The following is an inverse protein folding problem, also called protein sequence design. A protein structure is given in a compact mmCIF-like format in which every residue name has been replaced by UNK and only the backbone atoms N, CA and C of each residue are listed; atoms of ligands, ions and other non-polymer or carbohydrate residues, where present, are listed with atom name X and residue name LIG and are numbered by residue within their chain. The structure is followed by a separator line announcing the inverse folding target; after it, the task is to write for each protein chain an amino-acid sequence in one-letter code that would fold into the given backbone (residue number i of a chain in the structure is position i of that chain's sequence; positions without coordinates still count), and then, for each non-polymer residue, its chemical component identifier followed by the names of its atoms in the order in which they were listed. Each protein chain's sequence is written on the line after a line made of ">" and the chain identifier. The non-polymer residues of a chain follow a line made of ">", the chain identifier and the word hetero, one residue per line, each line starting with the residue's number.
data_IF_769837564686
#
_entry.id   IF_769837564686
#
_cell.length_a   1.000
_cell.length_b   1.000
_cell.length_c   1.000
_cell.angle_alpha   90.00
_cell.angle_beta   90.00
_cell.angle_gamma   90.00
#
_symmetry.space_group_name_H-M   'P 1'
#
loop_
_entity.id
_entity.type
_entity.pdbx_description
1 polymer ?
#
# COMPACT_ATOMS: atom_id res chain seq x y z
N UNK A 1 -15.68 16.97 -20.54
CA UNK A 1 -16.36 17.47 -19.31
C UNK A 1 -14.71 17.01 -18.50
N UNK A 2 -14.32 18.56 -17.63
CA UNK A 2 -12.53 17.88 -17.11
C UNK A 2 -13.15 17.41 -15.76
N UNK A 3 -12.68 16.25 -14.97
CA UNK A 3 -13.42 15.46 -14.08
C UNK A 3 -13.47 16.11 -12.73
N UNK A 4 -12.92 17.17 -12.72
CA UNK A 4 -12.84 18.35 -11.16
C UNK A 4 -14.26 19.10 -11.42
N UNK A 5 -14.70 19.52 -12.91
CA UNK A 5 -15.60 20.15 -12.70
C UNK A 5 -16.93 19.46 -12.57
N UNK A 6 -17.18 17.91 -13.03
CA UNK A 6 -18.13 17.34 -12.15
C UNK A 6 -17.89 16.48 -10.65
N UNK A 7 -17.20 16.84 -10.44
CA UNK A 7 -16.66 16.26 -9.10
C UNK A 7 -17.58 17.82 -8.20
N UNK A 8 -16.53 19.30 -8.70
CA UNK A 8 -17.61 20.23 -8.03
C UNK A 8 -19.03 20.43 -7.98
N UNK A 9 -19.38 20.49 -9.16
CA UNK A 9 -21.07 20.24 -9.37
C UNK A 9 -21.92 19.26 -8.49
N UNK A 10 -21.51 18.19 -7.84
CA UNK A 10 -21.99 17.12 -7.12
C UNK A 10 -21.68 17.64 -6.21
N UNK A 11 -20.56 18.31 -5.54
CA UNK A 11 -20.32 18.96 -4.34
C UNK A 11 -21.19 20.43 -3.80
N UNK A 12 -21.19 21.21 -4.67
CA UNK A 12 -22.31 22.49 -4.94
C UNK A 12 -23.82 21.76 -4.99
N UNK A 13 -24.07 20.93 -5.76
CA UNK A 13 -25.49 20.60 -5.57
C UNK A 13 -25.88 19.29 -4.26
N UNK A 14 -25.07 18.87 -3.43
CA UNK A 14 -25.07 18.43 -2.75
C UNK A 14 -25.27 19.40 -1.24
N UNK A 15 -24.66 20.14 -1.00
CA UNK A 15 -24.38 21.21 -0.20
C UNK A 15 -25.72 22.24 -0.30
N UNK A 16 -26.23 22.58 -1.41
CA UNK A 16 -27.00 23.12 -1.68
C UNK A 16 -28.68 22.67 -1.31
N UNK A 17 -28.26 21.37 -1.95
CA UNK A 17 -29.82 20.05 -1.63
C UNK A 17 -29.77 20.33 0.05
N UNK A 18 -28.78 20.18 0.84
CA UNK A 18 -28.62 19.52 1.91
C UNK A 18 -28.66 21.40 2.90
N UNK A 19 -29.09 21.92 2.50
CA UNK A 19 -29.33 23.51 2.58
C UNK A 19 -31.02 24.06 2.72
N UNK A 20 -31.54 23.46 1.68
CA UNK A 20 -32.84 23.40 1.16
C UNK A 20 -33.38 22.15 2.09
N UNK A 21 -33.04 20.66 2.18
CA UNK A 21 -33.75 19.53 3.08
C UNK A 21 -32.73 19.32 4.27
N UNK A 22 -32.88 20.45 4.89
CA UNK A 22 -31.81 19.46 6.35
C UNK A 22 -31.94 18.58 7.25
N UNK A 23 -33.56 17.90 6.47
CA UNK A 23 -33.57 16.40 7.34
C UNK A 23 -32.95 15.35 6.62
N UNK A 24 -32.58 15.72 5.24
CA UNK A 24 -31.77 14.29 4.80
C UNK A 24 -30.44 14.49 5.28
N UNK A 25 -30.07 15.37 6.34
CA UNK A 25 -28.39 15.28 6.82
C UNK A 25 -28.08 14.09 7.85
N UNK A 26 -29.33 13.89 8.70
CA UNK A 26 -29.44 12.51 8.84
C UNK A 26 -28.94 11.31 8.52
N UNK A 27 -29.56 11.00 7.30
CA UNK A 27 -28.99 9.91 6.49
C UNK A 27 -28.15 10.12 5.76
N UNK A 28 -27.37 11.22 5.66
CA UNK A 28 -25.96 11.10 4.88
C UNK A 28 -24.83 11.11 5.91
N UNK A 29 -25.08 11.79 6.95
CA UNK A 29 -23.66 11.68 7.81
C UNK A 29 -23.30 10.08 8.09
N UNK A 30 -24.15 9.47 7.88
CA UNK A 30 -24.15 7.97 8.74
C UNK A 30 -23.32 7.64 8.17
N UNK A 31 -22.45 7.63 6.28
CA UNK A 31 -21.70 7.26 5.72
C UNK A 31 -20.57 8.53 4.59
N UNK A 32 -21.31 9.75 4.70
CA UNK A 32 -20.58 11.00 4.11
C UNK A 32 -19.93 11.82 4.81
N UNK A 33 -18.34 11.62 4.54
CA UNK A 33 -17.60 13.07 5.17
C UNK A 33 -17.23 14.43 5.23
N UNK A 34 -16.86 14.87 5.85
CA UNK A 34 -15.83 15.95 5.17
C UNK A 34 -14.94 16.03 4.42
N UNK A 35 -13.99 14.94 4.98
CA UNK A 35 -13.01 14.55 4.30
C UNK A 35 -13.31 14.08 2.58
N UNK A 36 -14.61 13.87 2.55
CA UNK A 36 -14.70 12.94 0.92
C UNK A 36 -14.78 14.65 -0.01
N UNK A 37 -15.00 15.55 0.43
CA UNK A 37 -15.10 17.07 -0.40
C UNK A 37 -13.40 17.04 -1.10
N UNK A 38 -13.63 17.40 -2.37
CA UNK A 38 -12.14 17.27 -3.34
C UNK A 38 -12.24 19.25 -2.64
N UNK A 39 -12.79 19.78 -2.84
CA UNK A 39 -12.99 21.19 -1.94
C UNK A 39 -12.98 21.63 -0.63
N UNK A 40 -12.20 22.21 -0.12
CA UNK A 40 -11.76 22.57 1.50
C UNK A 40 -12.76 23.38 1.93
N UNK A 41 -13.16 24.03 1.12
CA UNK A 41 -14.34 25.05 1.35
C UNK A 41 -15.76 24.18 1.65
N UNK A 42 -15.92 23.19 0.56
CA UNK A 42 -16.86 22.79 0.62
C UNK A 42 -17.05 21.81 1.68
N UNK A 43 -15.79 21.49 2.83
CA UNK A 43 -15.68 19.90 3.41
C UNK A 43 -15.71 20.81 4.88
N UNK A 44 -15.42 22.40 4.96
CA UNK A 44 -15.76 23.32 5.91
C UNK A 44 -17.39 23.62 6.22
N UNK A 45 -17.86 23.83 4.71
CA UNK A 45 -19.48 24.02 5.13
C UNK A 45 -20.40 22.66 5.49
N UNK A 46 -19.66 21.37 4.79
CA UNK A 46 -20.32 20.58 5.36
C UNK A 46 -20.19 20.04 7.01
N UNK A 47 -18.96 20.13 7.20
CA UNK A 47 -18.42 20.21 8.97
C UNK A 47 -19.23 21.44 9.69
N UNK A 48 -19.94 22.80 8.93
CA UNK A 48 -20.50 23.27 9.57
C UNK A 48 -21.87 23.27 9.97
N UNK A 49 -22.40 22.38 8.68
CA UNK A 49 -23.89 21.69 8.62
C UNK A 49 -24.09 20.49 9.45
N UNK A 50 -23.41 19.46 10.16
CA UNK A 50 -23.15 18.25 10.84
C UNK A 50 -23.10 18.89 12.19
N UNK A 51 -22.23 20.37 12.83
CA UNK A 51 -21.81 20.76 14.19
C UNK A 51 -23.65 20.78 14.63
N UNK A 52 -24.03 21.70 13.36
CA UNK A 52 -25.41 22.43 13.70
C UNK A 52 -26.53 21.40 14.34
N UNK A 53 -26.37 20.13 12.93
CA UNK A 53 -27.40 19.18 13.60
C UNK A 53 -27.25 18.43 14.58
N UNK A 54 -26.30 18.24 15.12
CA UNK A 54 -25.63 17.82 16.19
C UNK A 54 -26.05 18.22 17.54
N UNK A 55 -26.19 19.90 17.17
CA UNK A 55 -26.39 20.59 18.30
C UNK A 55 -27.91 21.44 17.98
N UNK A 56 -28.85 20.67 17.32
CA UNK A 56 -30.01 20.66 17.08
C UNK A 56 -30.06 22.29 16.56
N UNK A 57 -29.76 22.91 16.42
CA UNK A 57 -29.40 24.04 15.83
C UNK A 57 -30.19 24.06 14.15
N UNK A 58 -31.03 25.28 14.03
CA UNK A 58 -31.75 25.55 13.18
C UNK A 58 -30.59 25.86 11.78
N UNK A 59 -30.72 24.89 10.73
CA UNK A 59 -30.06 24.78 9.50
C UNK A 59 -30.73 25.68 8.59
N UNK A 60 -30.89 26.95 8.91
CA UNK A 60 -31.04 28.28 7.66
C UNK A 60 -29.87 28.44 7.25
N UNK A 61 -29.93 28.97 5.61
CA UNK A 61 -28.52 29.46 4.83
C UNK A 61 -27.94 30.68 5.88
N UNK A 62 -28.75 32.06 6.57
CA UNK A 62 -28.51 32.68 6.72
C UNK A 62 -27.58 32.84 8.10
N UNK A 63 -28.05 31.37 8.89
CA UNK A 63 -27.60 30.75 10.20
C UNK A 63 -25.92 30.13 9.87
N UNK A 64 -26.45 29.45 8.92
CA UNK A 64 -24.90 28.39 8.57
C UNK A 64 -24.16 29.26 7.68
N UNK A 65 -24.29 30.47 7.20
CA UNK A 65 -23.28 31.28 6.14
C UNK A 65 -22.17 32.48 7.70
N UNK A 66 -23.46 32.59 8.46
CA UNK A 66 -22.89 33.24 9.97
C UNK A 66 -21.61 32.44 10.48
N UNK A 67 -22.17 31.22 11.06
CA UNK A 67 -21.12 30.30 11.51
C UNK A 67 -19.91 29.48 10.72
N UNK A 68 -20.20 29.59 9.31
CA UNK A 68 -18.82 29.57 8.20
C UNK A 68 -17.98 30.60 8.49
N UNK A 69 -18.33 31.88 8.53
CA UNK A 69 -18.11 33.34 8.91
C UNK A 69 -16.99 33.67 10.31
N UNK A 70 -17.94 33.09 11.26
CA UNK A 70 -17.53 32.77 12.53
C UNK A 70 -16.10 31.80 12.28
N UNK A 71 -16.17 30.45 11.58
CA UNK A 71 -15.06 29.34 11.59
C UNK A 71 -13.99 29.92 10.77
N UNK A 72 -13.84 30.31 9.31
CA UNK A 72 -13.04 30.22 8.87
C UNK A 72 -12.74 31.80 8.59
N UNK A 73 -13.16 32.52 8.91
CA UNK A 73 -12.87 34.31 9.10
C UNK A 73 -14.03 34.57 7.91
N UNK A 74 -14.42 36.45 7.83
CA UNK A 74 -15.09 36.19 5.99
C UNK A 74 -14.52 36.67 5.17
N UNK A 75 -13.13 36.44 5.12
CA UNK A 75 -12.43 36.25 3.48
C UNK A 75 -12.23 35.37 3.04
N UNK A 76 -12.19 34.00 3.95
CA UNK A 76 -12.14 32.88 3.61
C UNK A 76 -13.68 32.14 3.39
N UNK A 77 -14.54 32.56 4.18
CA UNK A 77 -16.09 32.25 4.04
C UNK A 77 -16.66 32.36 2.58
N UNK A 78 -16.39 33.15 1.92
CA UNK A 78 -16.96 33.71 0.66
C UNK A 78 -18.39 33.72 0.32
N UNK A 79 -18.67 34.47 1.03
CA UNK A 79 -20.72 34.79 1.10
C UNK A 79 -20.98 34.57 -0.51
N UNK A 80 -20.54 35.35 -1.77
CA UNK A 80 -21.01 34.69 -3.02
C UNK A 80 -20.62 33.43 -4.06
N UNK A 81 -19.85 32.65 -3.18
CA UNK A 81 -20.09 31.13 -3.40
C UNK A 81 -20.79 30.49 -2.91
N UNK A 82 -21.43 31.40 -1.66
CA UNK A 82 -22.17 30.68 -0.28
C UNK A 82 -23.61 30.90 -1.29
N UNK A 83 -23.92 31.93 -1.86
CA UNK A 83 -25.19 32.29 -2.65
C UNK A 83 -25.13 31.66 -3.62
N UNK A 84 -23.99 31.19 -4.52
CA UNK A 84 -24.15 30.41 -5.64
C UNK A 84 -24.63 28.85 -5.40
N UNK A 85 -24.05 28.45 -4.10
CA UNK A 85 -24.71 27.19 -4.11
C UNK A 85 -26.34 26.88 -4.01
N UNK A 86 -27.04 28.16 -3.45
CA UNK A 86 -28.54 28.00 -3.59
C UNK A 86 -29.37 27.94 -5.03
N UNK A 87 -27.93 28.81 -5.91
CA UNK A 87 -28.54 28.94 -7.12
C UNK A 87 -28.50 27.84 -8.48
N UNK A 88 -27.27 27.35 -7.92
CA UNK A 88 -26.59 26.50 -8.68
C UNK A 88 -27.63 24.81 -8.25
N UNK A 89 -27.94 24.64 -7.40
CA UNK A 89 -29.00 23.61 -6.58
C UNK A 89 -30.31 23.63 -7.56
N UNK A 90 -30.05 21.84 -8.24
CA UNK A 90 -31.41 21.59 -9.22
C UNK A 90 -33.17 22.05 -8.37
N UNK A 91 -33.79 22.23 -9.36
CA UNK A 91 -35.50 22.71 -8.49
C UNK A 91 -35.86 21.33 -7.67
N UNK A 92 -35.94 20.62 -8.18
CA UNK A 92 -36.31 19.19 -7.12
C UNK A 92 -34.71 18.31 -6.63
N UNK A 93 -34.34 18.87 -6.21
CA UNK A 93 -32.79 18.28 -4.93
C UNK A 93 -32.82 16.87 -4.90
N UNK A 94 -31.84 16.03 -5.34
CA UNK A 94 -32.00 14.86 -4.25
C UNK A 94 -30.56 14.94 -3.86
N UNK A 95 -30.69 15.53 -2.61
CA UNK A 95 -29.53 15.34 -1.65
C UNK A 95 -28.76 14.22 -1.49
N UNK A 96 -29.50 12.90 -1.47
CA UNK A 96 -28.85 11.25 -1.47
C UNK A 96 -28.06 11.26 -2.64
N UNK A 97 -28.75 11.18 -3.71
CA UNK A 97 -28.30 11.13 -4.92
C UNK A 97 -27.19 11.75 -5.31
N UNK A 98 -27.11 13.10 -5.02
CA UNK A 98 -25.95 13.62 -5.38
C UNK A 98 -24.98 13.69 -3.88
N UNK A 99 -24.69 13.61 -2.76
CA UNK A 99 -23.79 12.54 -1.77
C UNK A 99 -23.56 11.50 -2.00
N UNK A 100 -24.28 10.21 -2.68
CA UNK A 100 -23.29 9.38 -3.67
C UNK A 100 -22.22 9.39 -4.74
N UNK A 101 -22.55 10.62 -5.20
CA UNK A 101 -21.49 10.92 -6.23
C UNK A 101 -20.33 11.66 -5.95
N UNK A 102 -20.36 12.51 -4.62
CA UNK A 102 -19.51 13.06 -3.24
C UNK A 102 -18.39 11.86 -2.97
N UNK A 103 -19.72 11.10 -2.32
CA UNK A 103 -18.84 9.74 -2.03
C UNK A 103 -18.05 8.91 -2.70
N UNK A 104 -18.82 8.63 -3.93
CA UNK A 104 -17.80 7.67 -5.16
C UNK A 104 -16.15 8.80 -5.37
N UNK A 105 -16.65 9.62 -5.16
CA UNK A 105 -14.80 10.34 -5.54
C UNK A 105 -14.09 10.47 -4.56
N UNK A 106 -14.78 10.73 -3.33
CA UNK A 106 -14.07 10.87 -1.59
C UNK A 106 -12.82 9.36 -1.61
N UNK A 107 -14.14 8.46 -1.68
CA UNK A 107 -13.26 6.88 -1.62
C UNK A 107 -12.34 6.89 -2.54
N UNK A 108 -12.44 6.91 -4.05
CA UNK A 108 -11.22 7.05 -4.61
C UNK A 108 -10.44 7.57 -4.43
N UNK A 109 -10.14 8.77 -4.21
CA UNK A 109 -9.28 9.38 -3.73
C UNK A 109 -8.22 8.63 -2.60
N UNK A 110 -9.24 8.56 -1.32
CA UNK A 110 -9.27 7.70 -0.09
C UNK A 110 -8.35 6.28 -0.61
N UNK A 111 -8.57 5.92 -1.43
CA UNK A 111 -8.01 4.46 -2.12
C UNK A 111 -6.83 4.93 -2.58
N UNK A 112 -6.81 5.31 -3.42
CA UNK A 112 -5.81 6.06 -4.50
C UNK A 112 -4.68 6.47 -3.20
N UNK A 113 -5.18 7.15 -2.36
CA UNK A 113 -4.13 7.85 -1.10
C UNK A 113 -3.32 6.71 -0.57
N UNK A 114 -4.18 5.37 -0.26
CA UNK A 114 -3.61 4.01 0.34
C UNK A 114 -2.34 3.65 -0.27
N UNK A 115 -2.10 3.39 -1.49
CA UNK A 115 -0.97 3.22 -1.86
C UNK A 115 0.01 4.29 -2.43
N UNK A 116 -0.35 5.47 -1.94
CA UNK A 116 1.11 6.66 -1.46
C UNK A 116 2.04 5.36 -0.01
N UNK A 117 1.05 5.51 0.77
CA UNK A 117 1.61 4.99 2.00
C UNK A 117 2.11 3.17 1.73
N UNK A 118 1.74 2.60 0.95
CA UNK A 118 2.41 1.50 0.68
C UNK A 118 3.68 1.80 0.21
N UNK A 119 3.75 2.63 -1.12
CA UNK A 119 5.14 2.87 -1.51
C UNK A 119 6.03 3.67 -0.66
N UNK A 120 5.60 4.62 0.26
CA UNK A 120 6.50 5.15 1.59
C UNK A 120 7.14 3.74 2.56
N UNK A 121 6.24 3.16 2.84
CA UNK A 121 5.91 2.18 3.51
C UNK A 121 7.54 1.21 3.40
N UNK A 122 6.82 0.54 2.20
CA UNK A 122 8.00 -0.34 1.19
C UNK A 122 9.46 0.10 1.02
N UNK A 123 9.93 2.03 0.75
CA UNK A 123 10.66 2.17 0.99
C UNK A 123 11.31 2.18 1.87
N UNK A 124 11.44 2.47 2.82
CA UNK A 124 11.22 2.28 4.44
C UNK A 124 11.64 1.37 4.73
N UNK A 125 10.79 -0.03 4.35
CA UNK A 125 11.28 -1.50 4.76
C UNK A 125 12.69 -2.29 3.88
N UNK A 126 12.49 -1.74 2.71
CA UNK A 126 13.62 -1.99 2.01
C UNK A 126 14.97 -1.39 2.81
N UNK A 127 14.98 0.15 3.14
CA UNK A 127 16.25 0.89 3.35
C UNK A 127 16.62 0.23 5.17
N UNK A 128 15.73 0.09 5.62
CA UNK A 128 16.08 -0.47 7.04
C UNK A 128 16.19 -1.93 7.20
N UNK A 129 16.08 -3.15 5.98
CA UNK A 129 16.12 -4.04 5.90
C UNK A 129 15.28 -5.31 7.00
N UNK A 130 13.78 -4.18 7.53
CA UNK A 130 13.04 -4.86 8.24
C UNK A 130 11.66 -4.50 7.51
N UNK A 131 11.02 -5.98 8.43
CA UNK A 131 8.96 -6.00 7.52
C UNK A 131 8.67 -5.07 8.10
N UNK A 132 9.06 -4.60 9.31
CA UNK A 132 7.99 -3.89 10.10
C UNK A 132 6.73 -2.53 9.71
N UNK A 133 7.45 -1.67 9.21
CA UNK A 133 7.15 -0.76 8.65
C UNK A 133 5.53 -1.22 7.29
N UNK A 134 6.22 -1.67 6.66
CA UNK A 134 5.50 -2.55 5.21
C UNK A 134 4.38 -3.18 5.91
N UNK A 135 4.79 -3.87 7.22
CA UNK A 135 3.55 -5.13 7.78
C UNK A 135 2.47 -4.41 8.42
N UNK A 136 2.85 -2.93 8.86
CA UNK A 136 2.02 -2.17 9.97
C UNK A 136 1.17 -1.38 8.80
N UNK A 137 1.70 -0.67 7.55
CA UNK A 137 1.05 -0.13 6.68
C UNK A 137 -0.20 -0.74 6.04
N UNK A 138 0.35 -2.20 5.48
CA UNK A 138 -0.37 -3.39 5.27
C UNK A 138 -1.86 -3.36 5.96
N UNK A 139 -1.54 -3.43 7.46
CA UNK A 139 -2.92 -3.62 8.16
C UNK A 139 -3.80 -2.46 8.52
N UNK A 140 -2.93 -1.25 8.42
CA UNK A 140 -3.79 0.24 7.94
C UNK A 140 -4.79 -0.06 6.80
N UNK A 141 -3.81 0.06 5.86
CA UNK A 141 -4.61 -0.15 4.42
C UNK A 141 -5.54 -0.80 4.13
N UNK A 142 -5.68 -2.02 4.70
CA UNK A 142 -6.77 -3.32 5.13
C UNK A 142 -7.83 -2.69 5.52
N UNK A 143 -7.68 -2.49 6.83
CA UNK A 143 -8.48 -1.71 7.76
C UNK A 143 -9.41 -0.44 7.16
N UNK A 144 -8.16 0.66 6.21
CA UNK A 144 -8.95 1.56 5.46
C UNK A 144 -9.85 1.03 4.27
N UNK A 145 -9.34 0.25 3.76
CA UNK A 145 -10.43 -0.38 2.37
C UNK A 145 -11.54 -1.18 3.19
N UNK A 146 -11.70 -1.89 4.55
CA UNK A 146 -12.61 -2.35 5.13
C UNK A 146 -13.93 -0.82 4.96
N UNK A 147 -13.32 -0.10 6.10
CA UNK A 147 -13.86 1.54 6.28
C UNK A 147 -14.54 2.03 4.82
N UNK A 148 -13.66 1.86 3.87
CA UNK A 148 -14.68 2.44 2.50
C UNK A 148 -15.30 1.72 1.74
N UNK A 149 -15.22 0.01 2.05
CA UNK A 149 -15.90 -0.55 1.36
C UNK A 149 -17.43 -0.83 2.25
N UNK A 150 -17.36 -0.55 3.63
CA UNK A 150 -18.63 -0.36 4.68
C UNK A 150 -19.66 0.90 4.29
N UNK A 151 -18.70 1.90 4.25
CA UNK A 151 -19.52 3.10 3.58
C UNK A 151 -19.91 3.14 2.27
N UNK A 152 -19.40 2.59 1.71
CA UNK A 152 -19.94 2.54 0.10
C UNK A 152 -21.06 1.61 0.46
N UNK A 153 -20.96 0.94 0.62
CA UNK A 153 -22.41 -0.10 1.15
C UNK A 153 -23.60 0.26 1.54
N UNK A 154 -23.29 1.39 3.12
CA UNK A 154 -24.13 1.98 3.97
C UNK A 154 -24.77 3.17 2.48
N UNK A 155 -24.17 3.81 1.98
CA UNK A 155 -24.66 4.73 0.98
C UNK A 155 -25.71 4.15 0.16
N UNK A 156 -25.58 3.00 -0.10
CA UNK A 156 -26.65 2.46 -1.62
C UNK A 156 -27.26 1.86 -0.81
N UNK A 157 -27.17 1.26 0.28
CA UNK A 157 -28.23 -0.03 1.09
C UNK A 157 -27.82 -0.62 0.90
N UNK A 158 -26.65 -1.27 0.58
CA UNK A 158 -26.10 -2.60 0.43
C UNK A 158 -25.74 -3.26 1.58
N UNK A 159 -25.89 -4.92 1.92
CA UNK A 159 -25.57 -5.40 3.36
C UNK A 159 -24.08 -5.51 3.33
N UNK A 160 -23.53 -5.05 4.61
CA UNK A 160 -22.01 -5.43 4.44
C UNK A 160 -22.20 -5.33 5.85
N UNK A 161 -20.77 -6.73 6.11
CA UNK A 161 -20.67 -6.50 7.86
C UNK A 161 -19.96 -5.80 8.59
N UNK A 162 -19.94 -5.72 9.72
CA UNK A 162 -19.73 -4.87 10.70
C UNK A 162 -17.81 -4.57 10.86
N UNK A 163 -17.74 -3.62 10.24
CA UNK A 163 -16.34 -3.51 10.01
C UNK A 163 -16.11 -2.61 11.45
N UNK A 164 -14.95 -3.57 12.28
CA UNK A 164 -14.59 -3.39 13.44
C UNK A 164 -12.86 -2.50 13.32
N UNK A 165 -12.85 -1.43 13.05
CA UNK A 165 -11.32 -0.64 13.15
C UNK A 165 -10.97 -0.93 14.74
N UNK A 166 -9.47 -2.06 14.78
CA UNK A 166 -8.75 -1.72 16.02
C UNK A 166 -8.63 -0.03 16.22
N UNK A 167 -8.95 0.22 17.57
CA UNK A 167 -9.03 1.78 18.32
C UNK A 167 -7.34 2.49 18.05
N UNK A 168 -6.31 1.64 18.15
CA UNK A 168 -5.30 1.74 17.75
C UNK A 168 -4.86 2.03 16.55
N UNK A 169 -5.59 1.73 15.48
CA UNK A 169 -5.47 2.63 13.79
C UNK A 169 -6.34 3.71 13.82
N UNK A 170 -7.29 3.74 14.29
CA UNK A 170 -8.03 4.95 13.94
C UNK A 170 -7.86 6.36 14.04
N UNK A 171 -7.11 6.79 14.74
CA UNK A 171 -6.01 8.14 14.26
C UNK A 171 -5.33 7.99 12.89
N UNK A 172 -4.91 7.16 12.55
CA UNK A 172 -3.82 6.66 11.66
C UNK A 172 -4.85 7.41 10.41
N UNK A 173 -6.02 6.20 9.98
CA UNK A 173 -7.05 6.70 9.23
C UNK A 173 -7.66 7.68 8.81
N UNK A 174 -7.31 8.59 9.50
CA UNK A 174 -7.92 9.56 9.70
C UNK A 174 -7.08 10.90 8.83
N UNK A 175 -5.66 10.39 8.82
CA UNK A 175 -4.56 11.61 9.29
C UNK A 175 -4.32 11.60 7.63
N UNK A 176 -4.28 12.90 6.92
CA UNK A 176 -3.86 13.44 5.30
C UNK A 176 -2.77 13.66 5.71
N UNK A 177 -2.23 14.16 6.83
CA UNK A 177 -0.71 14.51 6.99
C UNK A 177 -0.07 13.87 6.51
N UNK A 178 -0.05 12.22 7.46
CA UNK A 178 0.51 11.25 6.85
C UNK A 178 0.97 11.03 5.28
N UNK A 179 -0.12 11.02 4.83
CA UNK A 179 -0.43 11.34 3.05
C UNK A 179 0.47 11.74 2.72
N UNK A 180 0.95 13.06 2.88
CA UNK A 180 1.27 14.23 2.59
C UNK A 180 3.32 14.57 3.05
N UNK A 181 3.23 13.57 4.31
CA UNK A 181 4.43 13.11 5.06
C UNK A 181 5.06 12.15 3.73
N UNK A 182 4.54 11.02 3.38
CA UNK A 182 4.90 9.60 2.54
C UNK A 182 5.10 10.21 1.34
N UNK A 183 4.43 11.22 0.72
CA UNK A 183 4.57 12.10 -0.50
C UNK A 183 6.24 12.73 -0.46
N UNK A 184 6.27 13.72 0.47
CA UNK A 184 7.46 13.97 0.61
C UNK A 184 8.68 12.95 0.90
N UNK A 185 8.08 11.81 1.65
CA UNK A 185 9.37 10.96 1.58
C UNK A 185 9.58 10.38 0.74
N UNK A 186 8.92 10.06 -0.28
CA UNK A 186 8.70 9.08 -1.36
C UNK A 186 9.95 10.40 -2.17
N UNK A 187 9.87 11.51 -2.45
CA UNK A 187 10.29 12.41 -3.31
C UNK A 187 11.71 12.78 -2.93
N UNK A 188 11.59 12.62 -1.48
CA UNK A 188 13.41 13.01 -0.92
C UNK A 188 13.88 11.35 -1.37
N UNK A 189 13.68 10.68 -1.84
CA UNK A 189 14.57 9.19 -1.86
C UNK A 189 14.63 9.25 -3.50
N UNK A 190 16.01 8.34 -4.00
CA UNK A 190 16.04 7.95 -5.30
C UNK A 190 15.20 6.82 -5.82
N UNK A 191 14.66 6.77 -6.72
CA UNK A 191 14.10 6.05 -7.82
C UNK A 191 14.64 4.32 -7.98
N UNK A 192 14.09 3.67 -8.14
CA UNK A 192 14.62 2.22 -8.04
C UNK A 192 15.91 1.98 -9.07
N UNK A 193 17.42 1.86 -8.52
CA UNK A 193 17.66 1.03 -9.79
C UNK A 193 17.99 -0.20 -10.21
N UNK A 194 17.48 -0.40 -11.27
CA UNK A 194 16.76 -1.99 -12.18
C UNK A 194 18.65 -2.67 -12.09
N UNK A 195 20.11 -2.25 -12.30
CA UNK A 195 20.71 -2.62 -12.74
C UNK A 195 21.15 -3.02 -11.37
N UNK A 196 21.20 -2.75 -9.99
CA UNK A 196 21.17 -3.13 -8.69
C UNK A 196 20.33 -3.70 -8.12
N UNK A 197 19.41 -4.20 -8.76
CA UNK A 197 17.83 -5.19 -8.45
C UNK A 197 18.63 -6.23 -9.33
N UNK A 198 18.67 -6.24 -10.72
CA UNK A 198 19.38 -7.00 -11.30
C UNK A 198 20.63 -7.97 -10.68
N UNK A 199 21.51 -7.13 -10.24
CA UNK A 199 22.93 -7.99 -9.40
C UNK A 199 22.58 -8.51 -8.25
N UNK A 200 21.57 -8.09 -7.29
CA UNK A 200 21.12 -8.46 -6.31
C UNK A 200 20.01 -9.97 -6.40
N UNK A 201 19.58 -10.11 -7.99
CA UNK A 201 18.96 -11.16 -8.32
C UNK A 201 19.60 -12.16 -8.50
N UNK A 202 20.75 -11.90 -9.55
CA UNK A 202 21.91 -12.54 -9.84
C UNK A 202 22.67 -13.27 -8.48
N UNK A 203 22.82 -12.55 -7.88
CA UNK A 203 23.65 -13.14 -6.39
C UNK A 203 22.97 -13.91 -5.38
N UNK A 204 21.46 -13.47 -5.24
CA UNK A 204 20.47 -14.32 -4.91
C UNK A 204 20.26 -15.80 -5.15
N UNK A 205 20.11 -16.24 -6.66
CA UNK A 205 20.21 -17.15 -7.55
C UNK A 205 21.86 -17.91 -7.52
N UNK A 206 22.74 -17.55 -7.38
CA UNK A 206 24.12 -18.04 -7.17
C UNK A 206 24.17 -18.59 -5.50
N UNK A 207 23.80 -17.80 -4.66
CA UNK A 207 23.97 -18.10 -3.50
C UNK A 207 22.60 -19.67 -2.87
N UNK A 208 21.70 -19.65 -4.03
CA UNK A 208 20.55 -20.63 -3.72
C UNK A 208 21.14 -22.12 -4.35
N UNK A 209 21.73 -21.78 -5.32
CA UNK A 209 22.19 -22.74 -5.94
C UNK A 209 23.74 -23.27 -5.19
N UNK A 210 24.39 -22.56 -4.18
CA UNK A 210 25.52 -22.95 -3.61
C UNK A 210 25.11 -23.46 -2.01
N UNK A 211 23.86 -22.96 -1.82
CA UNK A 211 23.04 -23.77 -0.85
C UNK A 211 21.75 -24.20 -0.89
N UNK A 212 21.18 -25.01 -1.58
CA UNK A 212 19.97 -25.73 -2.00
C UNK A 212 18.99 -25.48 -1.19
N UNK A 213 19.33 -26.10 0.37
CA UNK A 213 18.00 -25.66 1.32
C UNK A 213 17.50 -24.57 1.79
N UNK A 214 17.87 -23.89 1.19
CA UNK A 214 16.96 -22.00 1.16
C UNK A 214 16.18 -22.17 -0.26
N UNK A 215 16.08 -22.89 -1.18
CA UNK A 215 15.09 -22.84 -2.26
C UNK A 215 13.86 -22.83 -2.08
N UNK A 216 13.02 -24.00 -1.24
CA UNK A 216 11.86 -23.83 -0.63
C UNK A 216 11.32 -22.71 -0.21
N UNK A 217 12.01 -22.17 0.72
CA UNK A 217 11.96 -21.21 1.57
C UNK A 217 11.25 -19.55 0.69
N UNK A 218 12.30 -19.36 -0.40
CA UNK A 218 12.45 -18.93 -1.04
C UNK A 218 11.57 -18.71 -2.07
N UNK A 219 11.00 -19.68 -2.68
CA UNK A 219 9.93 -19.74 -3.34
C UNK A 219 8.28 -19.55 -2.97
N UNK A 220 8.48 -19.83 -1.32
CA UNK A 220 7.16 -19.34 -1.20
C UNK A 220 7.16 -17.60 -1.13
N UNK A 221 7.76 -16.86 -1.23
CA UNK A 221 7.86 -15.19 -1.07
C UNK A 221 8.11 -15.01 -2.84
N UNK A 222 8.73 -15.56 -3.17
CA UNK A 222 9.68 -15.04 -4.63
C UNK A 222 9.20 -16.34 -5.77
N UNK A 223 8.02 -15.99 -6.69
CA UNK A 223 7.73 -16.60 -7.80
C UNK A 223 8.37 -16.35 -8.99
N UNK A 224 8.72 -17.28 -9.92
CA UNK A 224 9.68 -16.79 -11.03
C UNK A 224 9.13 -15.78 -12.15
N UNK A 225 7.50 -15.90 -11.70
CA UNK A 225 7.48 -14.70 -12.49
C UNK A 225 7.54 -12.90 -12.06
N UNK A 226 8.04 -13.16 -10.53
CA UNK A 226 8.91 -11.90 -10.00
C UNK A 226 10.10 -11.05 -10.74
N UNK A 227 10.94 -12.11 -11.59
CA UNK A 227 12.23 -11.73 -12.22
C UNK A 227 12.03 -11.45 -13.04
N UNK A 228 12.58 -10.08 -13.48
CA UNK A 228 12.66 -9.32 -14.49
C UNK A 228 13.19 -10.12 -15.90
N UNK A 229 14.53 -9.95 -15.54
CA UNK A 229 15.95 -10.59 -16.36
C UNK A 229 14.99 -12.14 -16.85
N UNK A 230 14.99 -12.23 -17.92
CA UNK A 230 14.31 -13.44 -18.49
C UNK A 230 14.99 -14.57 -18.35
N UNK A 231 16.23 -14.05 -18.65
CA UNK A 231 17.15 -15.43 -18.85
C UNK A 231 17.78 -15.76 -17.08
N UNK A 232 17.61 -14.97 -16.27
CA UNK A 232 18.09 -15.31 -14.91
C UNK A 232 16.87 -15.88 -13.79
N UNK A 233 15.46 -15.46 -15.13
CA UNK A 233 14.23 -16.33 -14.41
C UNK A 233 13.88 -17.69 -14.92
N UNK A 234 14.72 -18.27 -15.89
CA UNK A 234 14.45 -19.41 -16.20
C UNK A 234 15.21 -20.26 -15.60
N UNK A 235 16.50 -19.50 -15.07
CA UNK A 235 17.26 -20.15 -13.99
C UNK A 235 16.89 -20.57 -12.65
N UNK A 236 16.00 -19.27 -12.25
CA UNK A 236 15.66 -19.52 -11.11
C UNK A 236 14.33 -20.77 -10.89
N UNK A 237 13.52 -20.72 -12.02
CA UNK A 237 12.62 -21.70 -12.66
C UNK A 237 12.76 -22.82 -12.43
N UNK A 238 14.25 -23.09 -13.16
CA UNK A 238 14.73 -24.46 -13.06
C UNK A 238 14.87 -24.65 -11.64
N UNK A 239 15.45 -24.27 -10.77
CA UNK A 239 16.47 -24.54 -9.52
C UNK A 239 15.08 -24.71 -8.56
N UNK A 240 13.88 -23.76 -8.90
CA UNK A 240 12.52 -24.03 -8.00
C UNK A 240 11.95 -25.66 -8.31
N UNK A 241 11.64 -25.83 -9.46
CA UNK A 241 11.69 -26.96 -10.36
C UNK A 241 12.27 -28.34 -9.80
N UNK A 242 13.65 -28.34 -9.89
CA UNK A 242 14.92 -29.09 -8.96
C UNK A 242 14.28 -29.76 -7.47
N UNK A 243 13.87 -27.92 -6.61
CA UNK A 243 14.13 -28.62 -5.23
C UNK A 243 12.45 -29.17 -5.20
N UNK A 244 11.87 -29.07 -5.64
CA UNK A 244 9.75 -29.17 -5.53
C UNK A 244 9.88 -30.91 -5.94
N UNK A 245 11.03 -31.20 -7.04
CA UNK A 245 10.89 -32.76 -7.87
C UNK A 245 12.09 -33.67 -6.35
N UNK A 246 12.66 -32.94 -5.64
CA UNK A 246 13.54 -33.21 -4.11
C UNK A 246 14.38 -33.94 -5.45
N UNK A 247 15.02 -33.10 -6.49
CA UNK A 247 15.89 -33.58 -7.18
C UNK A 247 17.52 -32.75 -6.30
N UNK A 248 18.70 -33.38 -7.17
CA UNK A 248 20.39 -32.61 -6.65
C UNK A 248 20.10 -31.28 -7.51
N UNK A 249 20.31 -30.10 -6.63
CA UNK A 249 20.51 -28.68 -7.02
C UNK A 249 21.99 -28.64 -6.86
N UNK A 250 22.86 -28.09 -8.43
CA UNK A 250 23.94 -27.77 -8.17
C UNK A 250 23.71 -27.13 -9.18
N UNK A 251 25.17 -26.23 -9.78
CA UNK A 251 25.89 -25.73 -11.06
C UNK A 251 25.19 -26.40 -12.26
N UNK A 252 25.64 -27.76 -12.44
CA UNK A 252 25.73 -28.64 -13.13
C UNK A 252 24.56 -29.15 -14.01
N UNK A 253 23.77 -29.64 -12.85
CA UNK A 253 22.28 -29.76 -12.84
C UNK A 253 21.55 -28.85 -13.44
N UNK A 254 21.65 -27.64 -12.81
CA UNK A 254 20.73 -26.73 -13.23
C UNK A 254 20.70 -26.05 -14.25
N UNK A 255 22.25 -25.58 -14.67
CA UNK A 255 22.88 -25.37 -16.63
C UNK A 255 22.39 -26.39 -17.39
N UNK A 256 22.22 -27.41 -16.99
CA UNK A 256 21.71 -28.91 -18.07
C UNK A 256 20.47 -28.70 -17.69
N UNK A 257 19.70 -28.79 -17.28
CA UNK A 257 18.11 -28.66 -16.98
C UNK A 257 17.62 -27.54 -17.52
N UNK A 258 18.06 -26.01 -17.33
CA UNK A 258 17.85 -24.88 -17.36
C UNK A 258 18.32 -24.86 -19.73
N UNK A 259 19.13 -25.55 -19.91
CA UNK A 259 19.08 -26.01 -21.26
C UNK A 259 18.10 -26.31 -21.90
N UNK A 260 17.32 -27.02 -21.05
CA UNK A 260 16.39 -27.88 -22.00
C UNK A 260 15.11 -27.26 -22.21
N UNK A 261 14.88 -26.20 -21.07
CA UNK A 261 13.39 -26.22 -20.97
C UNK A 261 13.82 -24.44 -21.87
N UNK A 262 15.10 -23.60 -22.33
CA UNK A 262 15.27 -23.02 -22.78
C UNK A 262 15.22 -23.24 -24.51
N UNK A 263 15.30 -24.28 -25.18
CA UNK A 263 15.34 -24.16 -26.41
C UNK A 263 14.57 -23.72 -27.15
N UNK A 264 13.04 -23.97 -26.59
CA UNK A 264 11.72 -22.55 -27.21
C UNK A 264 11.85 -21.33 -26.11
N UNK A 265 12.79 -20.97 -25.07
CA UNK A 265 12.63 -19.93 -24.00
C UNK A 265 13.77 -18.97 -24.57
N UNK A 266 13.94 -17.99 -23.34
CA UNK A 266 14.67 -17.06 -23.30
C UNK A 266 16.05 -17.11 -23.58
N UNK A 267 17.43 -16.87 -24.03
CA UNK A 267 18.11 -17.08 -24.25
C UNK A 267 19.00 -16.88 -22.85
N UNK A 268 19.49 -17.52 -22.44
CA UNK A 268 20.23 -18.22 -20.68
C UNK A 268 21.17 -17.42 -21.14
N UNK A 269 21.85 -17.38 -19.22
CA UNK A 269 23.07 -16.32 -19.29
C UNK A 269 24.21 -17.26 -19.57
N UNK A 270 25.33 -16.77 -20.00
CA UNK A 270 26.49 -17.66 -20.37
C UNK A 270 26.82 -18.30 -18.96
N UNK A 271 27.44 -19.56 -19.58
CA UNK A 271 28.20 -20.20 -18.65
C UNK A 271 29.34 -19.93 -17.55
N UNK A 272 29.51 -19.20 -18.14
CA UNK A 272 30.81 -18.75 -17.16
C UNK A 272 29.90 -16.95 -16.41
N UNK A 273 29.57 -16.92 -16.97
CA UNK A 273 28.22 -15.89 -15.82
C UNK A 273 27.51 -16.59 -14.49
N UNK A 274 26.78 -17.52 -14.88
CA UNK A 274 26.11 -18.45 -14.10
C UNK A 274 27.13 -19.20 -13.31
N UNK A 275 28.58 -19.66 -13.64
CA UNK A 275 29.31 -20.08 -13.13
C UNK A 275 30.26 -18.87 -11.63
N UNK A 276 30.34 -17.87 -12.06
CA UNK A 276 31.07 -16.31 -11.48
C UNK A 276 29.38 -16.46 -10.65
N UNK A 277 28.29 -16.04 -10.54
CA UNK A 277 27.36 -16.27 -10.05
C UNK A 277 27.45 -17.35 -8.84
N UNK A 278 27.37 -18.52 -8.64
CA UNK A 278 27.59 -19.30 -8.15
C UNK A 278 28.68 -19.77 -7.06
N UNK A 279 29.81 -18.82 -7.51
CA UNK A 279 31.87 -19.04 -7.24
C UNK A 279 31.10 -17.49 -6.25
N UNK A 280 30.74 -16.62 -6.53
CA UNK A 280 30.47 -15.26 -5.69
C UNK A 280 29.51 -15.50 -4.26
N UNK A 281 28.61 -16.69 -4.42
CA UNK A 281 27.48 -17.09 -4.37
C UNK A 281 27.85 -17.99 -2.75
N UNK A 282 29.03 -18.48 -3.05
CA UNK A 282 29.70 -19.91 -1.88
C UNK A 282 29.87 -18.49 -0.76
N UNK A 283 30.62 -17.32 -1.18
CA UNK A 283 31.35 -16.77 -0.01
C UNK A 283 30.18 -15.65 0.68
N UNK A 284 28.69 -15.78 0.36
CA UNK A 284 27.80 -14.48 -0.09
C UNK A 284 26.92 -15.17 1.09
N UNK A 285 26.63 -14.82 2.33
CA UNK A 285 25.02 -14.73 3.04
C UNK A 285 24.07 -15.14 2.32
N UNK A 286 23.69 -15.98 2.58
CA UNK A 286 22.20 -16.20 1.68
C UNK A 286 21.14 -15.11 2.27
N UNK A 287 20.82 -15.24 3.77
CA UNK A 287 20.01 -14.76 4.13
C UNK A 287 19.88 -12.52 3.63
N UNK A 288 21.55 -12.24 3.25
CA UNK A 288 21.66 -11.16 3.01
C UNK A 288 21.53 -10.58 1.52
N UNK A 289 21.55 -11.68 0.34
CA UNK A 289 20.80 -11.40 -0.73
C UNK A 289 19.22 -12.02 -0.23
N UNK A 290 18.52 -12.72 0.10
CA UNK A 290 17.36 -12.57 0.30
C UNK A 290 16.85 -11.57 0.55
N UNK A 291 17.30 -10.87 1.73
CA UNK A 291 16.79 -9.49 2.20
C UNK A 291 16.84 -8.76 1.25
N UNK A 292 18.12 -8.52 -0.07
CA UNK A 292 18.36 -7.06 -0.95
C UNK A 292 17.11 -7.30 -1.94
N UNK A 293 16.82 -8.94 -2.37
CA UNK A 293 16.12 -8.87 -2.88
C UNK A 293 14.54 -8.89 -2.76
N UNK A 294 14.35 -9.05 -1.30
CA UNK A 294 12.99 -8.87 -0.74
C UNK A 294 12.43 -7.36 -0.61
N UNK A 295 14.01 -6.70 -0.63
CA UNK A 295 13.48 -5.06 -0.56
C UNK A 295 13.08 -4.60 -1.89
N UNK A 296 13.62 -4.91 -2.98
CA UNK A 296 13.63 -3.96 -4.66
C UNK A 296 12.62 -5.09 -4.78
N UNK A 297 11.73 -6.73 -4.38
CA UNK A 297 10.40 -6.91 -4.83
C UNK A 297 9.53 -6.05 -4.31
N UNK A 298 9.88 -5.34 -2.70
CA UNK A 298 8.26 -5.06 -2.15
C UNK A 298 8.20 -3.91 -2.34
N UNK A 299 9.28 -2.96 -2.93
CA UNK A 299 9.48 -1.77 -3.53
C UNK A 299 8.50 -1.69 -4.92
N UNK A 300 8.69 -2.79 -5.81
CA UNK A 300 8.37 -3.30 -6.83
C UNK A 300 6.66 -3.40 -6.70
N UNK A 301 6.58 -4.62 -6.09
CA UNK A 301 5.05 -4.58 -5.98
C UNK A 301 4.22 -3.13 -5.51
N UNK A 302 4.35 -2.23 -4.07
CA UNK A 302 4.04 -1.49 -3.82
C UNK A 302 4.02 -0.21 -5.10
N UNK A 303 5.06 0.27 -6.09
CA UNK A 303 4.96 0.88 -7.17
C UNK A 303 3.85 0.44 -8.06
N UNK A 304 3.94 -0.55 -8.43
CA UNK A 304 2.77 -1.12 -9.47
C UNK A 304 1.71 -1.55 -8.79
N UNK A 305 1.48 -1.77 -7.48
CA UNK A 305 -0.11 -1.42 -6.61
C UNK A 305 -0.55 -0.47 -6.22
N UNK A 306 0.44 0.64 -6.31
CA UNK A 306 0.21 1.83 -6.01
C UNK A 306 -0.62 2.75 -7.55
N UNK A 307 0.33 2.39 -8.59
CA UNK A 307 -0.26 2.67 -9.87
C UNK A 307 -1.49 1.94 -10.32
N UNK A 308 -1.87 1.00 -9.98
CA UNK A 308 -3.22 0.41 -10.48
C UNK A 308 -4.29 0.89 -9.21
N UNK A 309 -3.66 1.29 -8.24
CA UNK A 309 -4.75 1.75 -7.38
C UNK A 309 -5.33 3.09 -8.07
N UNK A 310 -4.30 3.72 -8.47
CA UNK A 310 -5.12 5.03 -9.20
C UNK A 310 -5.10 5.46 -10.35
N UNK A 311 -4.99 4.50 -10.72
CA UNK A 311 -5.65 4.60 -12.24
C UNK A 311 -6.92 3.22 -12.63
N UNK A 312 -6.96 2.78 -11.37
CA UNK A 312 -8.73 2.60 -11.36
C UNK A 312 -9.35 3.39 -10.56
N UNK A 313 -8.83 3.86 -9.83
CA UNK A 313 -9.65 5.52 -9.20
C UNK A 313 -9.51 6.61 -10.03
N UNK A 314 -8.75 6.50 -11.43
CA UNK A 314 -9.40 7.37 -12.09
C UNK A 314 -10.08 6.91 -13.18
N UNK A 315 -10.65 5.89 -13.22
CA UNK A 315 -11.49 4.60 -14.23
C UNK A 315 -12.78 5.06 -13.75
N UNK A 316 -14.12 6.03 -14.00
CA UNK A 316 -14.86 5.49 -13.55
C UNK A 316 -15.98 4.62 -13.70
N UNK A 317 -15.34 4.01 -14.62
CA UNK A 317 -15.73 2.42 -15.18
C UNK A 317 -15.31 1.10 -13.89
N UNK A 318 -14.87 1.53 -12.94
CA UNK A 318 -14.56 0.26 -12.16
C UNK A 318 -15.32 1.05 -11.08
N UNK A 319 -15.66 -0.19 -10.12
CA UNK A 319 -16.48 -0.17 -9.02
C UNK A 319 -15.61 -0.05 -7.98
N UNK A 320 -16.08 0.52 -6.86
CA UNK A 320 -15.25 0.90 -5.78
C UNK A 320 -14.89 -0.29 -5.54
N UNK A 321 -15.94 -1.09 -5.05
CA UNK A 321 -15.81 -2.46 -4.34
C UNK A 321 -14.08 -3.57 -5.46
N UNK A 322 -14.32 -3.55 -6.85
CA UNK A 322 -13.23 -4.05 -7.26
C UNK A 322 -12.13 -3.37 -6.82
N UNK A 323 -12.10 -2.30 -6.50
CA UNK A 323 -10.11 -1.14 -5.67
C UNK A 323 -10.23 -2.06 -4.83
N UNK A 324 -11.35 -1.95 -3.69
CA UNK A 324 -11.00 -2.60 -2.30
C UNK A 324 -10.24 -3.77 -2.02
N UNK A 325 -10.96 -4.79 -3.43
CA UNK A 325 -10.42 -6.36 -3.51
C UNK A 325 -8.96 -6.36 -4.43
N UNK A 326 -8.73 -4.92 -5.16
CA UNK A 326 -7.66 -4.98 -5.20
C UNK A 326 -6.19 -4.96 -4.54
N UNK A 327 -6.97 -3.36 -3.50
CA UNK A 327 -6.15 -3.22 -2.38
C UNK A 327 -5.63 -3.95 -1.89
N UNK A 328 -6.55 -5.05 -0.99
CA UNK A 328 -6.57 -6.36 -0.47
C UNK A 328 -5.40 -7.22 -1.03
N UNK A 329 -5.72 -7.35 -2.16
CA UNK A 329 -4.99 -8.60 -3.08
C UNK A 329 -3.16 -7.73 -3.04
N UNK A 330 -2.84 -6.50 -3.14
CA UNK A 330 -1.77 -5.84 -3.49
C UNK A 330 -0.93 -5.60 -1.56
N UNK A 331 -1.93 -5.76 -0.67
CA UNK A 331 -1.65 -5.46 0.77
C UNK A 331 -0.96 -7.46 0.80
N UNK A 332 -1.62 -8.23 0.41
CA UNK A 332 -1.49 -9.47 0.47
C UNK A 332 -0.03 -10.11 -0.01
N UNK A 333 0.07 -9.89 -1.08
CA UNK A 333 1.21 -10.16 -1.56
C UNK A 333 2.36 -9.17 -1.07
N UNK A 334 2.40 -7.63 -1.17
CA UNK A 334 3.36 -7.05 0.25
C UNK A 334 4.06 -8.26 1.41
N UNK A 335 2.35 -8.40 2.52
CA UNK A 335 3.04 -9.29 3.52
C UNK A 335 3.98 -10.55 3.00
N UNK A 336 3.38 -11.27 2.18
CA UNK A 336 3.93 -12.38 1.60
C UNK A 336 5.78 -12.25 1.26
N UNK A 337 5.55 -11.52 0.55
CA UNK A 337 7.29 -10.88 0.39
C UNK A 337 8.13 -10.33 1.30
N UNK A 338 7.19 -9.77 2.44
CA UNK A 338 7.89 -9.18 3.54
C UNK A 338 8.34 -10.14 4.29
N UNK A 339 8.17 -11.40 4.14
CA UNK A 339 8.72 -12.61 5.03
C UNK A 339 10.50 -13.04 4.67
N UNK A 340 10.71 -12.59 4.06
CA UNK A 340 12.26 -11.94 3.04
C UNK A 340 12.99 -11.27 3.67
N UNK A 341 12.51 -10.22 4.19
CA UNK A 341 13.08 -9.66 5.46
C UNK A 341 13.43 -10.27 6.49
N UNK A 342 12.11 -10.93 7.02
CA UNK A 342 12.14 -11.01 8.85
C UNK A 342 13.14 -12.14 9.23
N UNK A 343 13.86 -12.46 8.59
CA UNK A 343 14.59 -13.72 8.67
C UNK A 343 16.16 -13.15 9.96
N UNK A 344 16.26 -13.51 10.84
CA UNK A 344 16.99 -13.24 11.85
C UNK A 344 18.70 -13.26 11.20
N UNK A 345 19.12 -12.12 11.26
CA UNK A 345 20.83 -12.38 11.00
C UNK A 345 21.41 -13.64 12.43
N UNK A 346 21.54 -14.79 12.57
CA UNK A 346 22.25 -15.64 13.29
C UNK A 346 23.19 -15.48 14.12
N UNK A 347 22.78 -14.47 15.52
CA UNK A 347 23.40 -13.87 16.03
C UNK A 347 24.67 -14.85 16.99
N UNK A 348 25.53 -14.98 16.67
CA UNK A 348 26.62 -15.78 17.32
C UNK A 348 26.06 -17.31 17.59
N UNK A 349 26.97 -18.35 16.77
CA UNK A 349 27.48 -19.94 16.83
C UNK A 349 28.02 -19.20 18.66
N UNK A 350 27.64 -20.41 19.09
CA UNK A 350 28.56 -21.04 20.79
C UNK A 350 29.52 -20.52 20.58
N UNK A 351 30.57 -19.79 21.61
CA UNK A 351 32.05 -19.55 21.81
C UNK A 351 32.18 -20.89 22.54
N UNK A 352 32.74 -21.86 21.87
CA UNK A 352 33.43 -22.70 22.42
C UNK A 352 34.43 -22.34 23.67
N UNK A 353 34.07 -22.40 24.89
CA UNK A 353 34.65 -22.20 25.54
C UNK A 353 35.99 -23.31 25.82
N UNK A 354 37.09 -22.33 25.51
CA UNK A 354 38.25 -23.26 25.40
C UNK A 354 38.82 -23.18 27.28
N UNK A 355 39.01 -24.07 27.49
CA UNK A 355 39.18 -24.63 28.71
C UNK A 355 40.37 -24.29 29.02
N UNK A 356 40.55 -23.25 30.21
CA UNK A 356 41.41 -22.52 30.55
C UNK A 356 41.79 -23.69 31.37
N UNK A 357 43.13 -24.59 31.60
CA UNK A 357 43.80 -25.55 32.82
C UNK A 357 44.58 -24.20 33.61
N UNK A 358 44.48 -23.67 34.37
CA UNK A 358 45.18 -23.07 35.72
C UNK A 358 45.22 -24.14 36.98
N UNK A 359 46.19 -24.98 36.97
CA UNK A 359 47.44 -25.18 37.70
C UNK A 359 47.46 -23.81 38.94
N UNK A 360 47.49 -23.81 39.62
CA UNK A 360 48.30 -23.00 41.01
C UNK A 360 48.01 -23.60 42.28
N UNK A 361 48.95 -24.55 42.46
CA UNK A 361 49.28 -24.78 43.51
C UNK A 361 49.55 -23.83 44.45
N UNK A 362 49.56 -23.89 46.15
CA UNK A 362 50.30 -23.28 46.97
C UNK A 362 49.88 -21.62 47.53
N UNK A 363 50.06 -21.32 48.96
CA UNK A 363 50.28 -21.58 50.31
C UNK A 363 49.42 -20.92 51.03
N UNK A 364 49.53 -21.68 52.23
CA UNK A 364 49.36 -21.18 53.96
C UNK A 364 48.68 -19.41 53.92
N UNK A 365 47.25 -19.30 54.73
CA UNK A 365 47.74 -19.34 56.60
C UNK A 365 46.22 -19.60 56.83
#
# INVERSE_FOLDING_TARGET
>A
MRRDDVVQLAEQATLGALLLEPARLGEVQKWLRAGDFADLWHAQLFTTLLEHHAAHDPIAPQTVARALVDRVGSRQANMPRFADLLHVTPPHPDAIGYARLVLDSGLRHEIAGQGVLLRAAALQSALDGVPQPILSTCNLVDAGLDVAAARWAAGHGLPHDTVVVPLALRPALRNTEARMGADKYLTAHPARDLLTERRHTVELIGALIASPDHVAVVATWLTPARIHDPAWRAIYATLVELADLGQHVDLVTVAWEARKHAQHGPALPGLNELRAAVDDGWHTQVHSAERSVAGDQIRHLADTGADQLLAGAANPGVLVTDLVDTGHLIADALRRTATGLSRPVDTAAPQRQLTAVHTHQQVAR
#
